data_IF_694273727139
#
_entry.id   IF_694273727139
#
_cell.length_a   1.000
_cell.length_b   1.000
_cell.length_c   1.000
_cell.angle_alpha   90.00
_cell.angle_beta   90.00
_cell.angle_gamma   90.00
#
_symmetry.space_group_name_H-M   'P 1'
#
loop_
_entity.id
_entity.type
_entity.pdbx_description
1 polymer ?
#
# COMPACT_ATOMS: atom_id res chain seq x y z
N UNK A 1 -40.73 -37.81 57.91
CA UNK A 1 -39.17 -37.43 58.10
C UNK A 1 -38.44 -37.12 57.38
N UNK A 2 -37.58 -35.76 56.59
CA UNK A 2 -37.65 -35.02 55.75
C UNK A 2 -36.10 -35.55 55.16
N UNK A 3 -36.18 -35.64 53.96
CA UNK A 3 -34.88 -36.17 52.95
C UNK A 3 -34.13 -34.83 52.95
N UNK A 4 -32.52 -35.45 53.11
CA UNK A 4 -31.93 -34.22 52.49
C UNK A 4 -30.98 -34.16 51.44
N UNK A 5 -30.98 -33.37 50.47
CA UNK A 5 -30.50 -33.63 49.07
C UNK A 5 -29.05 -32.23 49.39
N UNK A 6 -28.26 -33.22 49.28
CA UNK A 6 -27.05 -32.66 49.57
C UNK A 6 -26.61 -31.69 47.90
N UNK A 7 -26.80 -30.48 47.89
CA UNK A 7 -26.19 -29.79 46.76
C UNK A 7 -24.41 -30.18 46.20
N UNK A 8 -23.92 -30.24 45.66
CA UNK A 8 -22.38 -30.05 45.48
C UNK A 8 -22.25 -28.50 44.42
N UNK A 9 -21.60 -28.07 45.24
CA UNK A 9 -21.30 -26.50 44.39
C UNK A 9 -19.85 -26.47 43.83
N UNK A 10 -19.46 -26.95 42.57
CA UNK A 10 -18.25 -26.64 41.81
C UNK A 10 -17.69 -25.54 41.49
N UNK A 11 -16.63 -25.25 42.25
CA UNK A 11 -16.37 -23.83 41.55
C UNK A 11 -15.10 -24.04 40.44
N UNK A 12 -15.22 -23.77 39.91
CA UNK A 12 -13.82 -23.74 38.28
C UNK A 12 -13.21 -21.75 38.62
N UNK A 13 -12.45 -21.96 39.23
CA UNK A 13 -11.34 -20.75 39.14
C UNK A 13 -10.89 -21.14 37.77
N UNK A 14 -11.35 -20.37 37.09
CA UNK A 14 -10.32 -20.06 35.45
C UNK A 14 -9.22 -19.42 36.01
N UNK A 15 -7.68 -20.03 36.20
CA UNK A 15 -6.14 -19.12 36.30
C UNK A 15 -6.01 -18.34 34.73
N UNK A 16 -6.42 -17.13 34.44
CA UNK A 16 -6.06 -16.43 33.53
C UNK A 16 -4.42 -15.95 34.04
N UNK A 17 -3.79 -17.07 33.05
CA UNK A 17 -2.14 -16.93 33.24
C UNK A 17 -2.72 -15.95 32.23
N UNK A 18 -2.17 -14.70 32.37
CA UNK A 18 -1.40 -13.64 31.43
C UNK A 18 0.02 -13.69 31.28
N UNK A 19 -0.19 -14.63 29.75
CA UNK A 19 1.06 -14.80 29.25
C UNK A 19 1.42 -13.37 28.99
N UNK A 20 2.76 -13.06 30.02
CA UNK A 20 3.44 -11.85 29.87
C UNK A 20 4.51 -12.34 28.57
N UNK A 21 4.15 -12.10 27.18
CA UNK A 21 5.31 -12.27 26.11
C UNK A 21 6.48 -11.08 26.36
N UNK A 22 7.27 -11.72 27.61
CA UNK A 22 8.63 -10.57 27.67
C UNK A 22 9.63 -10.66 26.11
N UNK A 23 9.09 -9.97 24.95
CA UNK A 23 9.47 -9.53 23.79
C UNK A 23 11.19 -9.13 24.32
N UNK A 24 12.55 -10.17 23.97
CA UNK A 24 13.53 -10.32 24.13
C UNK A 24 13.75 -8.67 22.62
N UNK A 25 14.85 -7.71 23.68
CA UNK A 25 14.94 -6.29 22.73
C UNK A 25 15.38 -7.08 21.16
N UNK A 26 16.38 -7.57 21.32
CA UNK A 26 16.94 -8.65 20.19
C UNK A 26 15.98 -9.19 18.72
N UNK A 27 14.97 -9.44 19.55
CA UNK A 27 13.78 -10.26 18.67
C UNK A 27 13.06 -9.02 18.10
N UNK A 28 12.69 -7.65 18.89
CA UNK A 28 12.15 -7.01 18.76
C UNK A 28 12.55 -6.33 17.69
N UNK A 29 13.88 -5.96 17.71
CA UNK A 29 14.36 -5.46 16.51
C UNK A 29 14.83 -5.88 15.24
N UNK A 30 14.30 -7.54 15.05
CA UNK A 30 14.83 -8.27 14.09
C UNK A 30 13.18 -8.10 13.81
N UNK A 31 12.09 -7.99 14.39
CA UNK A 31 10.94 -7.69 13.65
C UNK A 31 10.65 -6.71 13.05
N UNK A 32 11.02 -5.32 13.98
CA UNK A 32 10.36 -4.04 13.43
C UNK A 32 11.54 -3.76 11.67
N UNK A 33 12.74 -4.75 11.42
CA UNK A 33 13.58 -4.39 10.47
C UNK A 33 12.31 -5.22 9.34
N UNK A 34 11.84 -6.60 9.68
CA UNK A 34 10.83 -7.40 8.79
C UNK A 34 9.67 -6.61 8.57
N UNK A 35 9.03 -5.82 9.76
CA UNK A 35 7.80 -4.93 9.45
C UNK A 35 8.07 -3.74 8.40
N UNK A 36 9.64 -2.93 8.06
CA UNK A 36 10.02 -1.99 7.34
C UNK A 36 9.86 -2.60 5.84
N UNK A 37 10.62 -3.79 6.18
CA UNK A 37 10.94 -4.64 4.83
C UNK A 37 9.74 -5.19 4.03
N UNK A 38 8.34 -5.59 4.68
CA UNK A 38 7.20 -5.82 4.22
C UNK A 38 6.86 -4.35 3.50
N UNK A 39 6.79 -3.13 4.06
CA UNK A 39 6.35 -2.13 3.61
C UNK A 39 6.94 -1.61 2.54
N UNK A 40 8.42 -1.66 2.74
CA UNK A 40 9.50 -1.56 1.45
C UNK A 40 8.61 -2.50 0.18
N UNK A 41 9.18 -3.85 0.52
CA UNK A 41 8.38 -4.24 -0.58
C UNK A 41 7.23 -4.47 -1.51
N UNK A 42 6.23 -3.44 -0.63
CA UNK A 42 4.56 -3.63 -1.25
C UNK A 42 4.74 -1.86 -1.86
N UNK A 43 5.37 -0.95 -1.12
CA UNK A 43 5.52 0.12 -1.74
C UNK A 43 6.62 -0.10 -3.35
N UNK A 44 7.08 -0.58 -3.23
CA UNK A 44 8.62 -0.65 -4.44
C UNK A 44 7.80 -1.60 -5.73
N UNK A 45 6.66 -2.50 -5.45
CA UNK A 45 6.18 -2.98 -6.26
C UNK A 45 5.13 -2.11 -6.88
N UNK A 46 3.99 -1.56 -5.67
CA UNK A 46 3.09 -0.33 -6.06
C UNK A 46 3.93 0.65 -7.15
N UNK A 47 4.93 1.36 -6.81
CA UNK A 47 6.24 2.29 -7.38
C UNK A 47 6.28 1.58 -9.22
N UNK A 48 6.59 0.31 -8.99
CA UNK A 48 6.60 -0.42 -10.24
C UNK A 48 5.32 -0.58 -11.16
N UNK A 49 4.35 -0.37 -10.21
CA UNK A 49 2.85 -0.35 -11.34
C UNK A 49 2.11 -1.51 -11.23
N UNK A 50 2.46 -2.52 -9.80
CA UNK A 50 1.90 -3.91 -9.92
C UNK A 50 0.48 -3.57 -9.64
N UNK A 51 -0.08 -2.81 -9.10
CA UNK A 51 -1.67 -2.39 -9.12
C UNK A 51 -2.69 -2.10 -10.61
N UNK A 52 -1.58 -1.81 -11.46
CA UNK A 52 -2.05 -1.20 -12.83
C UNK A 52 -1.97 -2.07 -14.04
N UNK A 53 -1.23 -3.33 -13.64
CA UNK A 53 -1.53 -4.59 -14.74
C UNK A 53 -1.96 -5.80 -14.11
N UNK A 54 -2.82 -6.46 -15.03
CA UNK A 54 -3.36 -7.70 -15.40
C UNK A 54 -2.61 -8.54 -13.84
N UNK A 55 -1.22 -9.18 -14.20
CA UNK A 55 -0.88 -9.88 -14.00
C UNK A 55 -0.17 -8.95 -12.51
N UNK A 56 0.28 -8.27 -12.20
CA UNK A 56 1.18 -7.38 -11.25
C UNK A 56 0.06 -7.61 -9.49
N UNK A 57 -1.06 -7.53 -9.46
CA UNK A 57 -1.81 -7.90 -8.22
C UNK A 57 -1.52 -9.17 -7.69
N UNK A 58 -0.66 -10.60 -8.55
CA UNK A 58 -0.22 -11.59 -8.31
C UNK A 58 1.17 -11.73 -7.14
N UNK A 59 1.81 -10.41 -7.47
CA UNK A 59 2.79 -10.23 -6.55
C UNK A 59 2.87 -9.49 -5.63
N UNK A 60 1.72 -8.35 -5.61
CA UNK A 60 1.35 -7.72 -4.47
C UNK A 60 0.68 -8.71 -3.05
N UNK A 61 -0.46 -9.48 -3.96
CA UNK A 61 -1.52 -10.05 -2.92
C UNK A 61 -0.29 -10.73 -1.82
N UNK A 62 0.51 -11.41 -1.68
CA UNK A 62 1.04 -11.94 -1.08
C UNK A 62 1.80 -11.19 0.00
N UNK A 63 1.83 -10.02 -0.24
CA UNK A 63 2.41 -9.00 1.03
C UNK A 63 1.16 -8.37 2.08
N UNK A 64 -0.09 -8.29 1.47
CA UNK A 64 -1.53 -7.87 2.47
C UNK A 64 -2.22 -8.69 2.45
N UNK A 65 -3.15 -8.82 3.73
CA UNK A 65 -4.30 -8.84 3.71
C UNK A 65 -5.43 -8.71 3.16
N UNK A 66 -4.95 -8.05 2.03
CA UNK A 66 -5.93 -7.50 1.09
C UNK A 66 -6.61 -9.18 -0.32
N UNK A 67 -7.48 -9.85 -0.49
CA UNK A 67 -7.32 -10.64 -1.66
C UNK A 67 -7.45 -10.28 -2.66
N UNK A 68 -7.84 -9.04 -3.44
CA UNK A 68 -8.48 -8.50 -4.69
C UNK A 68 -7.78 -7.15 -4.51
N UNK A 69 -7.44 -7.02 -5.65
CA UNK A 69 -7.06 -5.33 -5.90
C UNK A 69 -8.26 -4.66 -5.80
N UNK A 70 -7.84 -3.98 -4.76
CA UNK A 70 -8.91 -2.68 -4.63
C UNK A 70 -9.56 -1.75 -6.07
N UNK A 71 -10.39 -2.08 -6.07
CA UNK A 71 -10.82 -0.90 -7.62
C UNK A 71 -10.33 0.24 -7.01
N UNK A 72 -9.69 1.18 -8.44
CA UNK A 72 -9.28 2.27 -8.58
C UNK A 72 -9.70 3.17 -9.69
N UNK A 73 -10.77 4.35 -9.70
CA UNK A 73 -10.76 5.50 -10.66
C UNK A 73 -9.40 6.08 -10.96
N UNK A 74 -8.56 6.44 -10.28
CA UNK A 74 -7.44 7.32 -10.31
C UNK A 74 -6.58 6.56 -9.38
N UNK A 75 -5.29 6.48 -10.00
CA UNK A 75 -3.76 6.68 -9.59
C UNK A 75 -2.89 7.95 -9.05
N UNK A 76 -2.07 7.76 -8.50
CA UNK A 76 -1.15 8.77 -8.78
C UNK A 76 0.24 8.46 -9.66
N UNK A 77 0.78 9.59 -10.03
CA UNK A 77 2.05 9.33 -10.69
C UNK A 77 2.99 9.95 -9.96
N UNK A 78 4.46 9.07 -10.20
CA UNK A 78 5.55 9.62 -8.82
C UNK A 78 6.41 9.20 -9.16
N UNK A 79 7.34 10.37 -8.83
CA UNK A 79 8.82 10.69 -9.15
C UNK A 79 9.53 9.34 -8.24
N UNK A 80 9.61 9.64 -6.87
CA UNK A 80 10.13 8.95 -5.97
C UNK A 80 9.03 8.97 -5.03
N UNK A 81 9.79 8.02 -3.75
CA UNK A 81 8.70 7.55 -2.68
C UNK A 81 10.25 7.68 -1.79
N UNK A 82 9.78 7.69 -0.36
CA UNK A 82 11.08 7.59 1.11
C UNK A 82 9.33 7.30 1.97
N UNK A 83 10.35 5.69 2.45
CA UNK A 83 9.75 5.19 3.86
C UNK A 83 10.62 6.24 4.94
N UNK A 84 9.80 7.11 5.47
CA UNK A 84 10.41 7.80 7.03
C UNK A 84 10.77 6.99 7.83
N UNK A 85 11.99 7.26 7.93
CA UNK A 85 12.82 6.57 9.17
C UNK A 85 11.88 6.04 10.73
N UNK A 86 10.98 7.06 11.13
CA UNK A 86 9.75 6.77 12.04
C UNK A 86 8.96 5.98 11.89
N UNK A 87 8.93 4.67 13.11
CA UNK A 87 7.76 4.12 12.88
C UNK A 87 7.08 3.94 14.10
N UNK A 88 5.35 4.43 13.84
CA UNK A 88 4.48 4.38 15.39
C UNK A 88 3.97 3.13 15.27
N UNK A 89 3.53 2.90 16.69
CA UNK A 89 2.92 1.70 16.86
C UNK A 89 1.14 2.16 17.51
N UNK A 90 0.41 1.52 16.60
CA UNK A 90 -1.05 1.73 17.06
C UNK A 90 -1.94 0.54 17.04
N UNK A 91 -2.96 0.28 18.42
CA UNK A 91 -3.43 -1.05 18.18
C UNK A 91 -2.99 -2.03 17.63
N UNK A 92 -1.46 -2.45 18.01
CA UNK A 92 -0.73 -3.62 18.00
C UNK A 92 -0.54 -3.68 16.36
N UNK A 93 -0.40 -2.59 15.65
CA UNK A 93 0.30 -2.21 14.11
C UNK A 93 1.39 -1.46 14.49
N UNK A 94 2.33 -2.10 13.23
CA UNK A 94 3.51 -1.15 12.92
C UNK A 94 3.00 -0.16 11.60
N UNK A 95 3.17 1.23 12.29
CA UNK A 95 2.63 1.95 10.96
C UNK A 95 4.14 2.70 10.36
N UNK A 96 4.21 2.93 9.12
CA UNK A 96 5.27 3.80 8.53
C UNK A 96 4.68 4.40 7.60
N UNK A 97 5.09 5.88 7.42
CA UNK A 97 4.70 7.12 7.05
C UNK A 97 5.88 6.98 5.76
N UNK A 98 5.03 7.09 4.37
CA UNK A 98 5.32 7.02 3.26
C UNK A 98 5.61 8.05 2.56
N UNK A 99 6.29 8.99 2.52
CA UNK A 99 6.20 10.27 1.66
C UNK A 99 6.44 10.38 0.21
N UNK A 100 5.36 10.41 -0.56
CA UNK A 100 5.99 10.42 -2.12
C UNK A 100 5.78 11.75 -2.72
N UNK A 101 6.83 12.01 -3.62
CA UNK A 101 6.91 13.36 -4.98
C UNK A 101 5.84 12.89 -5.96
N UNK A 102 4.89 13.38 -6.24
CA UNK A 102 3.82 13.30 -6.45
C UNK A 102 4.03 14.38 -7.97
N UNK A 103 3.62 13.92 -9.10
CA UNK A 103 3.80 15.11 -10.49
C UNK A 103 2.61 15.05 -11.27
N UNK A 104 1.36 14.14 -10.97
CA UNK A 104 0.26 14.30 -11.32
C UNK A 104 -0.84 13.45 -11.03
N UNK A 105 -2.17 13.06 -11.49
CA UNK A 105 -2.36 12.02 -11.45
C UNK A 105 -3.21 11.70 -12.70
N UNK A 106 -3.72 10.29 -12.58
CA UNK A 106 -4.02 9.90 -14.32
C UNK A 106 -5.66 9.14 -13.68
N UNK A 107 -6.92 9.51 -14.27
CA UNK A 107 -7.81 9.65 -14.07
C UNK A 107 -8.29 8.53 -15.32
N UNK A 108 -8.87 7.49 -15.35
CA UNK A 108 -8.79 6.20 -15.98
C UNK A 108 -10.10 6.64 -17.21
N UNK A 109 -10.92 7.70 -16.83
CA UNK A 109 -11.75 8.27 -17.65
C UNK A 109 -11.35 9.83 -18.30
N UNK A 110 -10.52 10.12 -17.32
CA UNK A 110 -10.67 11.44 -17.96
C UNK A 110 -9.53 11.81 -18.70
N UNK A 111 -8.42 10.84 -18.54
CA UNK A 111 -6.60 10.80 -18.08
C UNK A 111 -5.70 11.64 -17.93
N UNK A 112 -4.50 11.85 -18.04
CA UNK A 112 -3.67 12.21 -17.11
C UNK A 112 -3.47 13.75 -16.79
N UNK A 113 -3.35 14.28 -16.09
CA UNK A 113 -3.86 15.82 -15.38
C UNK A 113 -2.12 16.20 -14.66
N UNK A 114 -1.22 17.25 -14.81
CA UNK A 114 -0.52 17.54 -14.10
C UNK A 114 -0.93 18.04 -12.71
N UNK A 115 -0.13 17.33 -11.49
CA UNK A 115 -0.75 17.95 -10.18
C UNK A 115 0.42 17.94 -9.48
N UNK A 116 1.58 18.35 -9.09
CA UNK A 116 2.98 18.37 -8.76
C UNK A 116 2.57 18.58 -7.11
N UNK A 117 2.76 17.79 -5.82
CA UNK A 117 2.35 17.49 -4.82
C UNK A 117 3.35 16.43 -3.70
N UNK A 118 3.41 16.79 -2.69
CA UNK A 118 4.01 15.97 -1.90
C UNK A 118 2.78 15.52 -1.07
N UNK A 119 2.79 13.98 -0.96
CA UNK A 119 1.60 13.05 -0.34
C UNK A 119 2.20 12.44 0.76
N UNK A 120 1.52 12.50 1.87
CA UNK A 120 2.22 11.32 2.94
C UNK A 120 1.14 10.19 3.42
N UNK A 121 1.67 9.01 2.96
CA UNK A 121 0.54 7.66 2.74
C UNK A 121 0.76 6.63 4.27
N UNK A 122 -0.34 6.19 4.97
CA UNK A 122 0.32 5.94 6.40
C UNK A 122 0.37 4.08 5.64
N UNK A 123 1.10 3.37 5.95
CA UNK A 123 1.25 1.91 5.95
C UNK A 123 1.41 1.39 6.80
N UNK A 124 0.07 0.27 7.07
CA UNK A 124 -0.27 -0.52 8.51
C UNK A 124 0.36 -1.68 8.20
N UNK A 125 1.38 -2.33 9.04
CA UNK A 125 1.75 -3.83 8.86
C UNK A 125 1.45 -4.07 9.91
N UNK A 126 1.29 -5.49 9.97
CA UNK A 126 0.40 -6.13 11.38
C UNK A 126 1.03 -7.84 11.02
N UNK A 127 1.25 -8.31 12.47
CA UNK A 127 1.24 -9.71 12.30
C UNK A 127 -0.29 -10.75 11.71
N UNK A 128 -0.50 -11.47 10.85
CA UNK A 128 -1.44 -11.79 10.56
C UNK A 128 -1.10 -13.45 10.32
N UNK A 129 -1.68 -14.38 11.11
CA UNK A 129 -1.71 -15.79 11.69
C UNK A 129 0.20 -16.22 11.19
N UNK A 130 0.81 -15.09 11.49
CA UNK A 130 2.17 -15.61 11.62
C UNK A 130 3.23 -15.16 10.88
N UNK A 131 2.39 -14.60 9.63
CA UNK A 131 2.85 -13.57 8.53
C UNK A 131 2.64 -12.22 8.52
N UNK A 132 3.78 -11.33 8.67
CA UNK A 132 4.07 -10.00 8.40
C UNK A 132 3.49 -9.24 7.30
N UNK A 133 2.14 -8.64 7.18
CA UNK A 133 1.46 -8.25 5.97
C UNK A 133 1.15 -7.12 6.51
N UNK A 134 0.81 -6.02 4.86
CA UNK A 134 0.22 -5.16 4.75
C UNK A 134 -1.20 -4.87 5.45
N UNK A 135 -2.01 -4.31 6.44
CA UNK A 135 -2.92 -4.52 7.12
C UNK A 135 -4.03 -3.51 6.02
N UNK A 136 -3.28 -2.48 5.98
CA UNK A 136 -3.85 -1.08 5.33
C UNK A 136 -2.90 -0.03 4.59
N UNK A 137 -4.00 0.97 4.06
CA UNK A 137 -2.90 1.99 3.86
C UNK A 137 -3.71 3.21 3.80
N UNK A 138 -3.52 4.16 4.51
CA UNK A 138 -4.40 5.33 4.61
C UNK A 138 -5.41 5.93 3.18
N UNK A 139 -4.32 5.79 2.00
CA UNK A 139 -4.88 5.94 0.24
C UNK A 139 -4.31 4.89 -0.27
N UNK A 140 -5.75 4.35 -0.76
CA UNK A 140 -5.75 2.89 -1.31
C UNK A 140 -5.82 3.39 -3.15
N UNK A 141 -5.42 4.46 -2.88
CA UNK A 141 -4.85 5.06 -4.61
C UNK A 141 -3.26 4.14 -4.85
N UNK A 142 -3.26 3.69 -6.39
CA UNK A 142 -1.75 3.35 -6.77
C UNK A 142 -0.89 4.30 -6.64
N UNK A 143 0.30 4.08 -6.20
CA UNK A 143 1.51 4.93 -6.36
C UNK A 143 2.69 4.61 -7.36
N UNK A 144 2.48 5.39 -8.81
CA UNK A 144 2.97 4.39 -9.86
C UNK A 144 4.25 5.18 -10.54
N UNK A 145 5.63 4.72 -10.46
CA UNK A 145 6.82 5.41 -10.78
C UNK A 145 6.42 5.88 -12.49
N UNK A 146 6.93 7.11 -12.51
CA UNK A 146 7.04 7.28 -13.89
C UNK A 146 7.26 7.24 -14.92
N UNK A 147 8.31 5.70 -15.21
CA UNK A 147 8.98 5.26 -16.37
C UNK A 147 7.76 4.17 -16.30
N UNK A 148 7.13 3.62 -15.32
CA UNK A 148 6.26 2.10 -15.45
C UNK A 148 4.58 2.97 -15.90
N UNK A 149 4.70 4.50 -15.29
CA UNK A 149 3.24 5.03 -16.25
C UNK A 149 3.39 5.01 -17.41
N UNK A 150 4.35 5.65 -17.92
CA UNK A 150 4.88 5.91 -19.44
C UNK A 150 4.68 4.22 -20.41
N UNK A 151 5.19 3.42 -19.71
CA UNK A 151 5.08 2.06 -20.16
C UNK A 151 3.76 1.74 -20.27
N UNK A 152 3.26 1.58 -19.21
CA UNK A 152 1.64 1.74 -19.44
C UNK A 152 0.74 2.47 -20.43
N UNK A 153 0.99 3.71 -20.96
CA UNK A 153 0.25 4.20 -20.86
C UNK A 153 0.60 4.24 -22.98
N UNK A 154 2.03 4.00 -23.16
CA UNK A 154 2.21 3.22 -24.35
C UNK A 154 1.49 2.11 -24.43
N UNK A 155 1.88 1.28 -24.00
CA UNK A 155 1.08 -0.44 -24.22
C UNK A 155 -0.43 -0.20 -24.06
N UNK A 156 -0.95 0.58 -23.28
CA UNK A 156 -2.93 1.15 -23.91
C UNK A 156 -3.25 1.39 -25.16
N UNK A 157 -2.20 2.85 -25.65
CA UNK A 157 -2.77 2.96 -27.10
C UNK A 157 -2.25 2.19 -28.07
N UNK A 158 -1.00 1.06 -27.78
CA UNK A 158 -0.71 0.49 -28.78
C UNK A 158 -2.30 -1.21 -28.89
N UNK A 159 -3.15 -0.76 -27.93
CA UNK A 159 -3.95 -2.01 -27.91
C UNK A 159 -5.49 -1.36 -28.24
N UNK A 160 -5.34 -0.02 -27.77
CA UNK A 160 -6.81 0.68 -28.00
C UNK A 160 -7.31 0.68 -29.33
N UNK A 161 -8.80 0.51 -29.58
CA UNK A 161 -9.26 0.50 -31.13
C UNK A 161 -10.38 1.55 -30.97
N UNK A 162 -10.96 2.12 -29.92
CA UNK A 162 -12.05 3.20 -29.47
C UNK A 162 -11.12 4.07 -29.99
N UNK A 163 -11.51 5.51 -30.74
CA UNK A 163 -10.90 6.67 -31.42
C UNK A 163 -10.97 7.57 -29.89
N UNK A 164 -12.30 7.52 -29.75
CA UNK A 164 -12.08 8.91 -28.26
C UNK A 164 -11.04 8.38 -27.37
N UNK A 165 -11.25 7.00 -27.02
CA UNK A 165 -10.05 6.53 -25.99
C UNK A 165 -8.45 6.35 -26.53
N UNK A 166 -8.34 6.57 -27.77
CA UNK A 166 -7.13 6.35 -28.11
C UNK A 166 -6.76 8.34 -27.82
N UNK A 167 -7.29 8.82 -28.27
CA UNK A 167 -7.33 10.82 -28.24
C UNK A 167 -7.19 10.82 -26.50
N UNK A 168 -7.73 10.28 -25.88
CA UNK A 168 -7.35 10.65 -24.29
C UNK A 168 -5.65 10.30 -24.08
N UNK A 169 -5.25 9.15 -24.17
CA UNK A 169 -4.04 8.26 -24.38
C UNK A 169 -3.40 9.25 -25.02
N UNK A 170 -3.49 9.81 -26.31
CA UNK A 170 -2.36 10.43 -26.92
C UNK A 170 -2.12 12.16 -26.08
N UNK A 171 -3.59 12.58 -25.65
CA UNK A 171 -3.38 13.88 -25.00
C UNK A 171 -2.58 13.56 -23.70
N UNK A 172 -2.87 12.67 -23.38
CA UNK A 172 -2.33 12.28 -21.73
C UNK A 172 -0.86 11.97 -22.00
N UNK A 173 0.10 11.15 -23.07
CA UNK A 173 1.34 11.09 -23.14
C UNK A 173 1.81 12.12 -23.83
N UNK A 174 1.06 13.42 -24.34
CA UNK A 174 1.98 14.75 -24.76
C UNK A 174 1.95 15.36 -23.50
N UNK A 175 0.67 15.79 -22.64
CA UNK A 175 0.36 16.64 -21.34
C UNK A 175 1.78 15.64 -20.31
N UNK A 176 2.00 14.64 -20.45
CA UNK A 176 2.85 14.11 -19.50
C UNK A 176 4.50 13.97 -19.62
N UNK A 177 4.96 14.23 -21.24
CA UNK A 177 5.80 14.26 -22.06
C UNK A 177 5.84 16.27 -21.78
N UNK A 178 5.16 16.82 -21.83
CA UNK A 178 5.13 18.40 -21.91
C UNK A 178 5.77 19.07 -20.48
N UNK A 179 5.30 17.85 -19.57
CA UNK A 179 5.83 18.17 -18.07
C UNK A 179 7.24 17.75 -17.52
N UNK A 180 8.03 16.26 -18.70
CA UNK A 180 9.35 16.55 -18.69
C UNK A 180 10.42 17.19 -19.21
N UNK A 181 9.68 18.17 -20.01
CA UNK A 181 10.30 19.25 -20.49
C UNK A 181 10.89 20.44 -19.79
N UNK A 182 10.05 20.62 -18.83
CA UNK A 182 10.39 22.12 -18.35
C UNK A 182 11.83 22.20 -18.44
N UNK A 183 12.22 22.92 -18.47
CA UNK A 183 13.56 23.77 -18.18
C UNK A 183 14.89 23.80 -17.68
N UNK A 184 15.78 23.18 -17.88
CA UNK A 184 16.79 23.90 -17.64
C UNK A 184 16.80 25.16 -17.80
N UNK A 185 16.70 26.17 -16.88
CA UNK A 185 17.05 27.31 -17.25
C UNK A 185 16.63 28.26 -15.67
N UNK A 186 17.81 28.66 -15.00
CA UNK A 186 17.92 30.18 -14.54
C UNK A 186 18.15 30.24 -13.16
N UNK A 187 19.15 29.38 -12.11
CA UNK A 187 20.08 29.91 -11.57
C UNK A 187 20.93 29.77 -10.88
#
# INVERSE_FOLDING_TARGET
MRSALTTVVLVLVATFASAQFKINPGERSDRNAEYRQTAANYCRLDFDGARITSDGWNRIQPLTTTRDNPEFKRFMVVNRYQILPDMRRDHGRSIFDVQYDVVGEYDLSGGYFPSPATVTVQVEVSDSNGEIRIAQTSDARPFVGRTRFQQWLQAKLATETDPASKGVLQSSIERFQNQTKKPQSGQ
#
